data_IF_826984792645
#
_entry.id   IF_826984792645
#
_cell.length_a   1.000
_cell.length_b   1.000
_cell.length_c   1.000
_cell.angle_alpha   90.00
_cell.angle_beta   90.00
_cell.angle_gamma   90.00
#
_symmetry.space_group_name_H-M   'P 1'
#
loop_
_entity.id
_entity.type
_entity.pdbx_description
1 polymer ?
#
# COMPACT_ATOMS: atom_id res chain seq x y z
N UNK A 1 -67.58 -36.33 -12.38
CA UNK A 1 -66.70 -36.12 -12.98
C UNK A 1 -65.60 -35.26 -12.08
N UNK A 2 -64.82 -35.98 -12.16
CA UNK A 2 -63.51 -35.46 -11.46
C UNK A 2 -62.72 -34.47 -12.07
N UNK A 3 -62.61 -32.94 -11.65
CA UNK A 3 -61.95 -31.98 -12.11
C UNK A 3 -60.42 -32.14 -11.86
N UNK A 4 -59.87 -32.89 -12.35
CA UNK A 4 -57.71 -32.87 -12.60
C UNK A 4 -57.62 -31.25 -11.86
N UNK A 5 -56.89 -31.28 -11.61
CA UNK A 5 -55.97 -30.22 -10.97
C UNK A 5 -54.72 -30.18 -12.40
N UNK A 6 -55.18 -28.54 -12.70
CA UNK A 6 -54.48 -28.20 -13.81
C UNK A 6 -53.28 -27.68 -13.05
N UNK A 7 -51.81 -28.57 -13.02
CA UNK A 7 -50.51 -28.08 -12.51
C UNK A 7 -49.85 -27.24 -13.49
N UNK A 8 -48.98 -26.38 -13.49
CA UNK A 8 -47.92 -26.24 -13.80
C UNK A 8 -46.68 -25.11 -13.01
N UNK A 9 -45.58 -25.83 -13.20
CA UNK A 9 -44.24 -25.79 -12.44
C UNK A 9 -43.95 -24.31 -12.89
N UNK A 10 -43.74 -23.41 -12.07
CA UNK A 10 -43.71 -22.14 -11.87
C UNK A 10 -41.84 -21.86 -11.00
N UNK A 11 -41.20 -21.01 -11.08
CA UNK A 11 -40.32 -20.78 -10.50
C UNK A 11 -40.14 -19.89 -9.43
N UNK A 12 -40.16 -20.11 -7.93
CA UNK A 12 -40.23 -19.61 -6.70
C UNK A 12 -39.23 -17.91 -7.42
N UNK A 13 -39.98 -17.00 -6.82
CA UNK A 13 -38.58 -15.61 -6.82
C UNK A 13 -39.13 -14.72 -5.95
N UNK A 14 -38.13 -14.01 -5.53
CA UNK A 14 -38.01 -12.60 -4.87
C UNK A 14 -38.22 -11.65 -5.77
N UNK A 15 -38.64 -10.65 -5.77
CA UNK A 15 -39.38 -9.20 -6.48
C UNK A 15 -39.80 -8.24 -6.42
N UNK A 16 -39.50 -6.93 -6.80
CA UNK A 16 -39.87 -6.32 -6.21
C UNK A 16 -41.41 -5.31 -7.11
N UNK A 17 -41.63 -6.54 -8.16
CA UNK A 17 -42.55 -6.45 -9.53
C UNK A 17 -44.08 -7.10 -8.45
N UNK A 18 -44.89 -7.07 -9.47
CA UNK A 18 -46.04 -7.55 -9.98
C UNK A 18 -46.05 -8.82 -10.10
N UNK A 19 -46.12 -10.18 -9.32
CA UNK A 19 -46.16 -11.37 -10.49
C UNK A 19 -48.10 -11.38 -10.54
N UNK A 20 -47.49 -12.23 -11.89
CA UNK A 20 -48.56 -12.26 -12.69
C UNK A 20 -49.04 -14.09 -13.21
N UNK A 21 -50.23 -14.40 -13.21
CA UNK A 21 -50.17 -15.78 -14.05
C UNK A 21 -52.00 -15.74 -14.59
N UNK A 22 -51.56 -16.11 -16.03
CA UNK A 22 -52.91 -16.71 -16.54
C UNK A 22 -52.41 -18.07 -17.00
N UNK A 23 -54.14 -18.27 -16.21
CA UNK A 23 -54.52 -20.58 -16.50
C UNK A 23 -55.83 -20.20 -17.07
N UNK A 24 -55.64 -21.30 -18.32
CA UNK A 24 -56.97 -21.92 -18.63
C UNK A 24 -56.59 -23.31 -18.84
N UNK A 25 -57.74 -23.50 -19.52
CA UNK A 25 -57.56 -25.80 -19.22
C UNK A 25 -56.72 -25.96 -20.43
N UNK A 26 -56.58 -25.38 -21.39
CA UNK A 26 -55.49 -25.99 -21.53
C UNK A 26 -53.70 -25.28 -21.57
N UNK A 27 -53.04 -26.04 -20.56
CA UNK A 27 -51.63 -25.67 -20.20
C UNK A 27 -50.80 -25.35 -21.25
N UNK A 28 -50.81 -25.62 -22.83
CA UNK A 28 -50.26 -24.84 -23.31
C UNK A 28 -50.08 -23.13 -23.58
N UNK A 29 -51.16 -22.87 -23.51
CA UNK A 29 -52.15 -21.24 -23.45
C UNK A 29 -51.85 -20.54 -21.75
N UNK A 30 -51.49 -21.78 -20.54
CA UNK A 30 -51.13 -20.43 -19.71
C UNK A 30 -49.79 -19.90 -19.91
N UNK A 31 -49.61 -18.97 -19.00
CA UNK A 31 -48.65 -17.86 -18.64
C UNK A 31 -48.34 -17.20 -17.82
N UNK A 32 -47.13 -16.63 -17.65
CA UNK A 32 -47.00 -16.02 -16.25
C UNK A 32 -45.98 -14.89 -16.42
N UNK A 33 -45.53 -14.39 -15.16
CA UNK A 33 -44.37 -13.24 -15.28
C UNK A 33 -44.31 -11.89 -13.67
N UNK A 34 -43.57 -11.03 -14.33
CA UNK A 34 -43.56 -10.39 -13.32
C UNK A 34 -43.58 -9.37 -14.09
N UNK A 35 -44.36 -8.11 -13.55
CA UNK A 35 -44.24 -6.52 -14.33
C UNK A 35 -44.45 -5.43 -12.97
N UNK A 36 -44.29 -4.14 -13.72
CA UNK A 36 -43.73 -3.27 -12.59
C UNK A 36 -42.13 -3.22 -11.93
N UNK A 37 -42.44 -2.70 -10.98
CA UNK A 37 -41.71 -2.39 -10.05
C UNK A 37 -41.86 -1.17 -8.88
N UNK A 38 -40.61 -0.63 -8.46
CA UNK A 38 -40.64 0.58 -7.11
C UNK A 38 -39.74 1.54 -8.28
N UNK A 39 -40.29 2.72 -7.77
CA UNK A 39 -39.43 3.96 -8.26
C UNK A 39 -38.65 4.23 -7.52
N UNK A 40 -37.62 4.55 -8.11
CA UNK A 40 -35.60 4.64 -7.61
C UNK A 40 -35.13 5.51 -8.98
N UNK A 41 -34.34 6.15 -8.70
CA UNK A 41 -33.41 7.23 -8.67
C UNK A 41 -32.14 7.41 -8.54
N UNK A 42 -31.80 6.31 -8.51
CA UNK A 42 -29.71 6.48 -8.06
C UNK A 42 -29.14 5.24 -8.72
N UNK A 43 -28.12 5.17 -8.88
CA UNK A 43 -27.38 4.46 -9.90
C UNK A 43 -26.53 3.65 -8.95
N UNK A 44 -27.07 2.42 -8.42
CA UNK A 44 -25.95 1.81 -7.87
C UNK A 44 -25.00 0.92 -8.68
N UNK A 45 -23.71 0.69 -8.48
CA UNK A 45 -22.94 -0.12 -9.12
C UNK A 45 -23.16 -1.61 -9.53
N UNK A 46 -23.43 -2.46 -8.54
CA UNK A 46 -23.51 -3.81 -8.51
C UNK A 46 -24.58 -4.04 -7.22
N UNK A 47 -25.17 -4.95 -7.60
CA UNK A 47 -25.87 -5.60 -5.93
C UNK A 47 -25.22 -7.07 -6.61
N UNK A 48 -25.34 -7.10 -4.75
CA UNK A 48 -24.08 -8.12 -3.85
C UNK A 48 -25.32 -9.27 -3.16
N UNK A 49 -25.37 -10.04 -2.68
CA UNK A 49 -26.14 -10.80 -1.59
C UNK A 49 -25.42 -12.50 -1.32
N UNK A 50 -25.89 -12.60 -0.62
CA UNK A 50 -25.62 -14.35 0.37
C UNK A 50 -26.68 -15.36 -0.59
N UNK A 51 -26.32 -16.18 -1.33
CA UNK A 51 -27.13 -16.85 -1.62
C UNK A 51 -26.80 -18.38 -1.24
N UNK A 52 -27.71 -19.40 -1.05
CA UNK A 52 -27.37 -20.83 -1.04
C UNK A 52 -28.27 -21.34 -1.27
N UNK A 53 -28.15 -22.42 -2.95
CA UNK A 53 -28.61 -23.17 -3.25
C UNK A 53 -28.26 -24.70 -3.09
N UNK A 54 -29.10 -25.73 -2.18
CA UNK A 54 -28.99 -26.95 -1.84
C UNK A 54 -28.64 -28.16 -2.93
N UNK A 55 -29.27 -28.06 -4.08
CA UNK A 55 -29.66 -28.58 -5.04
C UNK A 55 -28.48 -28.94 -6.14
N UNK A 56 -28.18 -30.14 -6.22
CA UNK A 56 -27.20 -30.47 -7.23
C UNK A 56 -27.35 -30.20 -8.55
N UNK A 57 -28.82 -30.31 -9.13
CA UNK A 57 -29.57 -30.61 -10.72
C UNK A 57 -28.67 -29.47 -11.29
N UNK A 58 -28.85 -29.54 -12.49
CA UNK A 58 -28.23 -28.76 -13.78
C UNK A 58 -29.12 -27.40 -13.91
N UNK A 59 -30.13 -27.21 -13.26
CA UNK A 59 -30.65 -26.31 -13.20
C UNK A 59 -30.18 -24.48 -13.06
N UNK A 60 -30.27 -23.84 -13.68
CA UNK A 60 -29.74 -22.37 -13.36
C UNK A 60 -30.80 -21.44 -12.35
N UNK A 61 -30.56 -21.11 -10.88
CA UNK A 61 -31.05 -19.85 -10.27
C UNK A 61 -30.60 -18.39 -11.11
N UNK A 62 -31.10 -17.76 -11.04
CA UNK A 62 -30.89 -16.20 -11.09
C UNK A 62 -30.44 -14.90 -10.50
N UNK A 63 -30.16 -14.11 -10.82
CA UNK A 63 -30.15 -12.45 -10.32
C UNK A 63 -30.21 -11.69 -11.47
N UNK A 64 -31.41 -11.12 -11.68
CA UNK A 64 -31.81 -10.06 -12.58
C UNK A 64 -32.00 -9.08 -11.86
N UNK A 65 -31.72 -8.14 -12.10
CA UNK A 65 -32.40 -6.58 -11.78
C UNK A 65 -32.07 -5.55 -13.25
N UNK A 66 -32.91 -4.52 -13.13
CA UNK A 66 -32.82 -3.95 -14.24
C UNK A 66 -33.63 -2.35 -13.93
N UNK A 67 -32.81 -1.41 -13.89
CA UNK A 67 -33.05 -0.43 -13.92
C UNK A 67 -33.43 1.06 -15.10
N UNK A 68 -34.93 1.17 -15.43
CA UNK A 68 -35.70 1.94 -16.84
C UNK A 68 -36.63 3.10 -16.57
N UNK A 69 -36.48 3.87 -17.22
CA UNK A 69 -37.18 4.75 -17.95
C UNK A 69 -38.45 4.61 -18.93
N UNK A 70 -39.88 5.03 -18.82
CA UNK A 70 -40.38 5.16 -19.76
C UNK A 70 -41.67 4.97 -19.26
N UNK A 71 -42.76 3.86 -20.39
CA UNK A 71 -44.32 3.65 -19.88
C UNK A 71 -45.08 2.66 -20.31
N UNK A 72 -43.69 1.72 -20.72
CA UNK A 72 -43.64 0.51 -21.16
C UNK A 72 -45.04 -0.51 -20.09
N UNK A 73 -46.06 -0.40 -20.64
CA UNK A 73 -47.11 -1.21 -19.95
C UNK A 73 -47.60 -2.66 -20.65
N UNK A 74 -46.67 -3.72 -20.02
CA UNK A 74 -47.51 -4.91 -20.65
C UNK A 74 -49.24 -5.42 -20.07
N UNK A 75 -49.89 -5.99 -20.75
CA UNK A 75 -51.62 -6.88 -20.76
C UNK A 75 -51.15 -7.80 -20.13
N UNK A 76 -51.67 -8.15 -19.16
CA UNK A 76 -52.21 -9.80 -18.46
C UNK A 76 -53.03 -10.22 -19.99
N UNK A 77 -52.38 -11.51 -20.24
CA UNK A 77 -53.47 -12.34 -21.25
C UNK A 77 -53.37 -13.31 -21.57
N UNK A 78 -54.39 -13.55 -22.49
CA UNK A 78 -54.41 -15.04 -23.27
C UNK A 78 -53.25 -15.17 -24.64
N UNK A 79 -52.46 -16.37 -24.87
CA UNK A 79 -50.96 -16.12 -25.74
C UNK A 79 -51.66 -16.04 -27.12
N UNK A 80 -51.55 -15.20 -27.91
CA UNK A 80 -52.32 -15.19 -29.60
C UNK A 80 -53.46 -14.41 -29.62
N UNK A 81 -54.01 -14.16 -28.53
CA UNK A 81 -54.77 -13.17 -28.54
C UNK A 81 -54.43 -11.35 -29.28
N UNK A 82 -55.27 -10.78 -30.20
CA UNK A 82 -54.95 -9.94 -30.72
C UNK A 82 -55.04 -8.46 -29.70
N UNK A 83 -55.96 -8.77 -28.45
CA UNK A 83 -55.82 -7.65 -27.89
C UNK A 83 -55.61 -8.15 -26.68
N UNK A 84 -55.25 -9.07 -26.39
CA UNK A 84 -54.55 -9.26 -24.99
C UNK A 84 -53.09 -10.07 -25.40
N UNK A 85 -51.91 -8.72 -24.77
CA UNK A 85 -50.73 -9.23 -25.04
C UNK A 85 -50.29 -10.41 -23.86
N UNK A 86 -49.23 -10.69 -23.77
CA UNK A 86 -48.72 -11.48 -23.03
C UNK A 86 -47.77 -10.32 -22.10
N UNK A 87 -47.77 -10.65 -20.74
CA UNK A 87 -46.82 -9.49 -20.05
C UNK A 87 -45.67 -9.82 -19.98
N UNK A 88 -45.04 -9.70 -21.11
CA UNK A 88 -42.94 -9.64 -20.92
C UNK A 88 -42.22 -8.44 -20.78
N UNK A 89 -43.02 -8.13 -20.48
CA UNK A 89 -42.48 -6.35 -19.39
C UNK A 89 -40.80 -6.98 -19.43
N UNK A 90 -40.06 -7.42 -18.69
CA UNK A 90 -39.29 -7.90 -18.44
C UNK A 90 -38.37 -8.12 -19.42
N UNK A 91 -38.85 -8.91 -20.48
CA UNK A 91 -38.30 -9.50 -21.97
C UNK A 91 -38.01 -8.49 -22.55
N UNK A 92 -39.62 -7.37 -22.50
CA UNK A 92 -38.96 -6.18 -23.70
C UNK A 92 -38.23 -5.30 -23.08
N UNK A 93 -38.40 -4.68 -21.80
CA UNK A 93 -37.18 -4.59 -21.50
C UNK A 93 -35.86 -4.43 -21.80
N UNK A 94 -35.81 -6.05 -21.34
CA UNK A 94 -34.23 -6.49 -21.56
C UNK A 94 -33.67 -6.98 -22.36
N UNK A 95 -34.64 -6.86 -24.15
CA UNK A 95 -33.88 -6.97 -25.56
C UNK A 95 -34.77 -8.26 -25.31
N UNK A 96 -35.00 -8.69 -25.05
CA UNK A 96 -35.32 -10.82 -25.15
C UNK A 96 -36.50 -11.14 -26.30
N UNK A 97 -37.17 -10.05 -26.42
CA UNK A 97 -38.79 -10.45 -27.49
C UNK A 97 -38.64 -8.83 -28.62
N UNK A 98 -39.59 -9.34 -29.34
CA UNK A 98 -39.79 -8.16 -30.34
C UNK A 98 -41.88 -8.44 -29.97
N UNK A 99 -41.85 -6.80 -30.46
CA UNK A 99 -41.36 -5.56 -29.65
C UNK A 99 -40.49 -5.50 -28.94
N UNK A 100 -38.97 -5.11 -28.94
CA UNK A 100 -38.57 -4.41 -27.39
C UNK A 100 -39.01 -3.17 -27.35
N UNK A 101 -38.75 -3.04 -25.89
CA UNK A 101 -38.20 -1.88 -25.01
C UNK A 101 -36.96 -1.25 -24.60
N UNK A 102 -36.28 -1.97 -25.19
CA UNK A 102 -34.50 -1.66 -24.71
C UNK A 102 -33.94 -0.69 -24.58
N UNK A 103 -34.79 0.55 -25.70
CA UNK A 103 -34.77 2.04 -25.45
C UNK A 103 -35.12 2.91 -24.29
N UNK A 104 -35.86 1.94 -23.61
CA UNK A 104 -36.04 2.25 -22.18
C UNK A 104 -35.40 2.11 -20.96
N UNK A 105 -34.05 0.55 -21.37
CA UNK A 105 -33.49 0.30 -20.26
C UNK A 105 -32.24 1.90 -20.01
N UNK A 106 -32.15 1.88 -18.63
CA UNK A 106 -30.97 2.55 -18.31
C UNK A 106 -29.89 1.64 -17.94
N UNK A 107 -29.94 0.51 -16.93
CA UNK A 107 -29.14 -0.30 -16.53
C UNK A 107 -29.44 -2.30 -16.39
N UNK A 108 -28.79 -2.47 -16.44
CA UNK A 108 -29.01 -4.00 -16.02
C UNK A 108 -28.29 -4.91 -15.40
N UNK A 109 -28.19 -6.08 -14.90
CA UNK A 109 -27.42 -7.08 -14.29
C UNK A 109 -28.41 -8.02 -14.67
N UNK A 110 -27.69 -9.37 -14.89
CA UNK A 110 -28.09 -10.37 -15.26
C UNK A 110 -27.46 -12.03 -14.88
N UNK A 111 -27.40 -12.29 -13.98
CA UNK A 111 -26.06 -13.34 -13.57
C UNK A 111 -26.79 -15.15 -13.07
N UNK A 112 -26.40 -16.08 -13.61
CA UNK A 112 -27.33 -17.31 -13.78
C UNK A 112 -25.94 -18.08 -12.80
N UNK A 113 -26.51 -18.79 -11.79
CA UNK A 113 -25.50 -19.81 -11.03
C UNK A 113 -26.50 -21.01 -10.97
N UNK A 114 -25.37 -22.17 -10.73
CA UNK A 114 -26.22 -23.02 -10.63
C UNK A 114 -25.95 -23.74 -8.85
N UNK A 115 -25.78 -25.08 -8.36
CA UNK A 115 -26.03 -25.32 -6.87
C UNK A 115 -24.61 -24.92 -6.42
N UNK A 116 -24.59 -24.07 -5.47
CA UNK A 116 -23.60 -23.53 -4.08
C UNK A 116 -23.04 -25.05 -3.40
N UNK A 117 -23.31 -25.85 -4.07
CA UNK A 117 -22.96 -27.26 -3.23
C UNK A 117 -23.65 -27.39 -1.18
N UNK A 118 -24.76 -26.29 -0.66
CA UNK A 118 -25.00 -26.19 0.20
C UNK A 118 -24.86 -25.20 0.87
N UNK A 119 -23.34 -24.48 0.80
CA UNK A 119 -22.93 -23.22 1.41
C UNK A 119 -23.05 -21.99 0.81
N UNK A 120 -22.89 -21.07 2.19
CA UNK A 120 -23.38 -19.92 1.58
C UNK A 120 -22.13 -19.39 0.58
N UNK A 121 -22.32 -18.66 -0.70
CA UNK A 121 -21.71 -17.97 -1.36
C UNK A 121 -22.26 -16.51 -1.13
N UNK A 122 -21.34 -15.62 -1.07
CA UNK A 122 -21.38 -13.99 -1.69
C UNK A 122 -21.40 -13.93 -2.63
N UNK A 123 -22.57 -13.12 -3.54
CA UNK A 123 -21.79 -13.39 -5.44
C UNK A 123 -22.46 -11.56 -5.18
N UNK A 124 -21.46 -10.95 -6.22
CA UNK A 124 -21.83 -9.53 -6.75
C UNK A 124 -22.19 -9.42 -8.04
N UNK A 125 -23.22 -8.84 -8.57
CA UNK A 125 -23.61 -8.46 -9.88
C UNK A 125 -22.99 -7.25 -10.77
N UNK A 126 -22.27 -6.76 -11.15
CA UNK A 126 -21.78 -4.83 -11.46
C UNK A 126 -23.39 -5.27 -12.40
N UNK A 127 -23.71 -3.29 -12.88
CA UNK A 127 -24.90 -3.07 -13.54
C UNK A 127 -23.98 -2.88 -14.96
N UNK A 128 -24.45 -3.24 -15.76
CA UNK A 128 -24.34 -2.76 -17.36
C UNK A 128 -25.28 -1.59 -17.51
N UNK A 129 -24.56 -0.07 -17.21
CA UNK A 129 -25.15 0.89 -17.90
C UNK A 129 -25.10 1.17 -19.48
N UNK A 130 -26.38 1.81 -20.02
CA UNK A 130 -26.26 1.92 -21.04
C UNK A 130 -25.59 3.37 -21.39
N UNK A 131 -25.00 3.55 -22.15
CA UNK A 131 -23.48 4.40 -22.36
C UNK A 131 -24.86 5.93 -22.77
N UNK A 132 -24.77 7.24 -22.14
CA UNK A 132 -25.50 8.35 -21.56
C UNK A 132 -26.77 8.23 -21.19
N UNK A 133 -27.19 7.36 -20.73
CA UNK A 133 -28.48 7.11 -20.20
C UNK A 133 -28.56 8.21 -18.80
N UNK A 134 -29.94 8.22 -18.55
CA UNK A 134 -29.99 9.34 -17.78
C UNK A 134 -30.52 8.46 -16.78
N UNK A 135 -30.63 9.96 -15.55
CA UNK A 135 -31.20 8.35 -14.27
C UNK A 135 -32.54 7.92 -14.41
N UNK A 136 -32.24 7.12 -13.94
CA UNK A 136 -33.23 6.06 -13.87
C UNK A 136 -34.73 6.61 -13.16
N UNK A 137 -36.03 6.16 -13.58
CA UNK A 137 -37.07 6.36 -12.44
C UNK A 137 -37.58 5.01 -11.85
N UNK A 138 -37.50 3.81 -12.39
CA UNK A 138 -37.88 2.48 -11.71
C UNK A 138 -37.09 1.26 -11.90
N UNK A 139 -37.05 0.27 -10.66
CA UNK A 139 -36.21 -0.65 -11.08
C UNK A 139 -37.17 -1.71 -10.44
N UNK A 140 -36.25 -2.72 -10.99
CA UNK A 140 -36.84 -4.18 -10.78
C UNK A 140 -35.81 -4.98 -10.02
N UNK A 141 -35.90 -5.76 -9.16
CA UNK A 141 -35.27 -6.55 -8.76
C UNK A 141 -35.96 -8.50 -8.79
N UNK A 142 -35.36 -9.47 -9.63
CA UNK A 142 -35.96 -10.79 -9.90
C UNK A 142 -34.84 -11.79 -8.90
N UNK A 143 -34.70 -12.66 -8.05
CA UNK A 143 -33.89 -13.85 -7.74
C UNK A 143 -34.98 -14.70 -7.92
N UNK A 144 -34.50 -15.68 -8.74
CA UNK A 144 -35.17 -16.68 -9.13
C UNK A 144 -34.46 -18.02 -8.23
N UNK A 145 -35.42 -18.84 -7.61
CA UNK A 145 -34.63 -20.63 -7.71
C UNK A 145 -34.72 -21.14 -8.54
N UNK A 146 -35.34 -20.95 -9.64
CA UNK A 146 -35.38 -22.13 -10.73
C UNK A 146 -35.13 -21.18 -11.98
N UNK A 147 -35.25 -21.88 -13.35
CA UNK A 147 -34.84 -21.32 -14.71
C UNK A 147 -35.80 -19.70 -14.42
N UNK A 148 -35.71 -18.93 -14.72
CA UNK A 148 -36.65 -17.99 -15.05
C UNK A 148 -37.11 -17.64 -16.58
N UNK A 149 -36.00 -17.50 -17.20
CA UNK A 149 -36.30 -17.68 -19.00
C UNK A 149 -36.72 -18.79 -19.69
N UNK A 150 -36.70 -20.32 -19.24
CA UNK A 150 -37.37 -21.13 -19.62
C UNK A 150 -37.94 -22.04 -19.11
N UNK A 151 -39.11 -22.28 -18.90
CA UNK A 151 -40.06 -22.96 -17.85
C UNK A 151 -39.81 -24.52 -18.37
N UNK A 152 -39.70 -24.81 -19.50
CA UNK A 152 -38.63 -26.44 -19.73
C UNK A 152 -38.44 -26.57 -19.17
N UNK A 153 -37.54 -25.56 -18.53
CA UNK A 153 -35.73 -26.28 -18.01
C UNK A 153 -36.02 -26.31 -16.49
N UNK A 154 -37.54 -26.25 -15.57
CA UNK A 154 -37.48 -26.08 -14.78
C UNK A 154 -37.42 -27.53 -13.92
N UNK A 155 -36.53 -27.66 -13.19
CA UNK A 155 -36.37 -29.19 -11.80
C UNK A 155 -37.61 -28.16 -10.56
N UNK A 156 -38.33 -29.52 -10.60
CA UNK A 156 -39.22 -29.12 -9.08
C UNK A 156 -38.61 -29.91 -8.07
N UNK A 157 -38.97 -29.10 -6.58
CA UNK A 157 -38.13 -28.70 -5.30
C UNK A 157 -36.72 -27.79 -5.46
N UNK A 158 -36.26 -27.37 -6.65
CA UNK A 158 -35.14 -26.15 -6.65
C UNK A 158 -35.49 -25.67 -5.34
N UNK A 159 -34.44 -25.17 -4.26
CA UNK A 159 -34.42 -24.59 -3.22
C UNK A 159 -33.65 -23.81 -3.15
N UNK A 160 -33.58 -22.21 -3.25
CA UNK A 160 -32.66 -20.80 -3.04
C UNK A 160 -33.02 -20.43 -1.80
N UNK A 161 -32.18 -20.41 -1.08
CA UNK A 161 -32.08 -19.19 -0.25
C UNK A 161 -31.34 -17.80 -0.30
N UNK A 162 -31.66 -16.51 -0.07
CA UNK A 162 -31.09 -15.41 -0.18
C UNK A 162 -30.97 -14.60 1.08
N UNK A 163 -29.96 -13.85 1.38
CA UNK A 163 -29.90 -13.35 2.93
C UNK A 163 -29.02 -11.88 2.87
N UNK A 164 -28.53 -10.92 2.88
CA UNK A 164 -28.17 -9.90 2.76
C UNK A 164 -28.07 -9.20 1.34
N UNK A 165 -29.30 -9.06 0.71
CA UNK A 165 -29.17 -8.41 -0.52
C UNK A 165 -29.64 -7.45 -0.67
N UNK A 166 -28.39 -6.27 -1.26
CA UNK A 166 -28.30 -4.70 -1.27
C UNK A 166 -27.61 -4.50 -2.49
N UNK A 167 -28.23 -2.93 -2.60
CA UNK A 167 -27.71 -2.67 -3.50
C UNK A 167 -25.49 -1.96 -3.09
N UNK A 168 -24.96 -1.88 -3.90
CA UNK A 168 -23.31 -1.57 -4.16
C UNK A 168 -23.15 0.00 -4.19
N UNK A 169 -22.37 1.03 -3.86
CA UNK A 169 -22.56 1.66 -4.69
C UNK A 169 -20.74 2.11 -4.40
N UNK A 170 -19.63 1.82 -5.25
CA UNK A 170 -18.41 1.38 -4.72
C UNK A 170 -18.07 3.06 -4.70
N UNK A 171 -16.72 3.47 -3.58
CA UNK A 171 -16.62 4.26 -2.84
C UNK A 171 -14.96 4.65 -3.01
N UNK A 172 -14.85 4.13 -4.50
CA UNK A 172 -13.02 3.22 -4.43
C UNK A 172 -12.85 4.29 -6.08
N UNK A 173 -10.84 3.82 -5.94
CA UNK A 173 -10.80 4.38 -7.19
C UNK A 173 -10.32 3.23 -8.18
N UNK A 174 -10.52 2.85 -8.98
CA UNK A 174 -10.23 1.79 -10.19
C UNK A 174 -8.71 1.94 -10.55
N UNK A 175 -8.19 3.54 -10.94
CA UNK A 175 -7.04 3.53 -10.96
C UNK A 175 -6.19 4.90 -10.43
N UNK A 176 -5.20 4.88 -9.80
CA UNK A 176 -4.70 6.51 -9.33
C UNK A 176 -2.95 6.49 -10.03
N UNK A 177 -2.77 7.45 -10.03
CA UNK A 177 -0.99 7.94 -11.23
C UNK A 177 -1.17 9.25 -10.87
N UNK A 178 0.03 9.63 -10.60
CA UNK A 178 1.36 10.84 -10.40
C UNK A 178 2.08 11.43 -11.26
N UNK A 179 1.96 12.07 -11.89
CA UNK A 179 2.73 12.82 -12.99
C UNK A 179 2.67 11.51 -14.20
N UNK A 180 1.54 11.02 -14.43
CA UNK A 180 1.22 10.41 -16.04
C UNK A 180 1.55 8.88 -15.27
N UNK A 181 2.36 8.51 -14.15
CA UNK A 181 3.00 6.98 -14.10
C UNK A 181 1.89 6.66 -12.79
N UNK A 182 1.78 5.79 -13.33
CA UNK A 182 0.74 4.43 -11.97
C UNK A 182 1.29 4.76 -10.73
N UNK A 183 0.67 4.44 -9.73
CA UNK A 183 1.34 4.55 -8.49
C UNK A 183 1.68 2.84 -8.48
N UNK A 184 3.07 2.66 -7.39
CA UNK A 184 3.26 1.23 -7.54
C UNK A 184 2.26 0.54 -6.61
N UNK A 185 2.24 -0.85 -6.80
CA UNK A 185 0.84 -1.86 -6.43
C UNK A 185 -0.14 -1.18 -6.11
N UNK A 186 -0.77 -0.57 -7.11
CA UNK A 186 -1.75 0.58 -6.64
C UNK A 186 -3.28 -0.73 -6.59
N UNK A 187 -3.56 -0.97 -5.68
CA UNK A 187 -5.04 -1.65 -5.77
C UNK A 187 -6.11 -0.99 -5.41
N UNK A 188 -7.42 -1.32 -5.55
CA UNK A 188 -8.72 -0.56 -5.00
C UNK A 188 -9.05 -0.76 -3.76
N UNK A 189 -8.71 -1.79 -3.09
CA UNK A 189 -8.39 -2.12 -1.53
C UNK A 189 -7.52 -1.66 -0.66
N UNK A 190 -5.85 -1.01 -1.18
CA UNK A 190 -5.15 -1.01 -0.58
C UNK A 190 -5.24 0.72 -0.52
N UNK A 191 -5.03 1.30 0.77
CA UNK A 191 -5.16 3.13 1.22
C UNK A 191 -4.27 3.75 1.25
N UNK A 192 -2.85 2.83 1.52
CA UNK A 192 -1.65 3.62 2.06
C UNK A 192 -0.52 3.26 1.15
N UNK A 193 0.25 4.03 0.57
CA UNK A 193 1.34 4.10 -0.56
C UNK A 193 2.52 4.97 -0.15
N UNK A 194 3.59 4.66 0.29
CA UNK A 194 4.63 5.33 0.06
C UNK A 194 5.51 5.66 -0.98
N UNK A 195 5.70 7.27 -1.26
CA UNK A 195 6.39 7.50 -2.12
C UNK A 195 7.88 7.94 -1.82
N UNK A 196 8.70 7.05 -2.62
CA UNK A 196 10.51 7.63 -2.81
C UNK A 196 10.28 9.22 -3.39
N UNK A 197 9.85 10.35 -2.88
CA UNK A 197 10.32 11.66 -3.70
C UNK A 197 10.11 12.81 -2.41
N UNK A 198 10.81 13.52 -2.41
CA UNK A 198 10.50 14.65 -1.60
C UNK A 198 9.51 15.68 -2.29
N UNK A 199 9.55 15.97 -3.75
CA UNK A 199 8.53 16.56 -4.34
C UNK A 199 7.07 16.14 -4.38
N UNK A 200 6.51 16.90 -3.91
CA UNK A 200 5.28 16.72 -3.63
C UNK A 200 4.21 17.05 -5.17
N UNK A 201 3.46 16.41 -5.64
CA UNK A 201 2.88 17.04 -6.95
C UNK A 201 1.57 17.85 -6.33
N UNK A 202 1.01 18.47 -7.53
CA UNK A 202 -0.17 19.31 -7.52
C UNK A 202 -0.79 18.90 -8.00
N UNK A 203 -2.45 19.30 -7.54
CA UNK A 203 -3.52 18.66 -8.02
C UNK A 203 -3.90 18.21 -9.57
N UNK A 204 -3.55 18.76 -10.23
CA UNK A 204 -3.42 18.48 -11.26
C UNK A 204 -2.81 17.48 -12.16
N UNK A 205 -1.56 17.17 -11.19
CA UNK A 205 -0.68 15.78 -11.69
C UNK A 205 -1.19 15.02 -11.01
N UNK A 206 -2.05 14.73 -10.27
CA UNK A 206 -2.93 13.40 -9.98
C UNK A 206 -4.08 13.17 -10.46
N UNK A 207 -3.88 12.25 -10.86
CA UNK A 207 -5.06 11.39 -11.90
C UNK A 207 -5.72 10.02 -11.14
N UNK A 208 -6.61 10.34 -10.64
CA UNK A 208 -7.82 9.28 -10.06
C UNK A 208 -8.86 8.76 -10.29
N UNK A 209 -9.06 7.64 -10.80
CA UNK A 209 -10.07 7.56 -11.57
C UNK A 209 -11.80 6.36 -10.63
N UNK A 210 -12.41 7.24 -10.52
CA UNK A 210 -13.40 6.20 -9.22
C UNK A 210 -13.87 5.37 -10.01
N UNK A 211 -14.58 4.26 -9.64
CA UNK A 211 -14.93 2.99 -9.67
C UNK A 211 -16.50 3.68 -10.01
N UNK A 212 -17.33 4.41 -9.25
CA UNK A 212 -18.51 4.03 -9.00
C UNK A 212 -18.86 5.23 -9.91
N UNK A 213 -20.50 4.72 -10.16
CA UNK A 213 -21.12 5.66 -11.44
C UNK A 213 -21.57 6.79 -10.81
N UNK A 214 -21.73 6.96 -9.22
CA UNK A 214 -22.01 8.63 -8.66
C UNK A 214 -20.84 8.92 -7.67
N UNK A 215 -19.84 8.38 -7.61
CA UNK A 215 -18.89 9.06 -6.58
C UNK A 215 -18.63 9.89 -7.05
N UNK A 216 -17.90 10.80 -5.80
CA UNK A 216 -17.33 12.05 -6.30
C UNK A 216 -15.26 12.00 -5.73
N UNK A 217 -14.23 12.72 -5.68
CA UNK A 217 -13.65 12.35 -5.26
C UNK A 217 -13.13 14.09 -4.50
N UNK A 218 -12.81 14.09 -3.73
CA UNK A 218 -11.13 15.26 -3.39
C UNK A 218 -10.01 14.68 -2.84
N UNK A 219 -9.38 15.88 -3.22
CA UNK A 219 -7.47 16.06 -3.14
C UNK A 219 -7.49 16.90 -1.84
N UNK A 220 -6.21 16.50 -1.16
CA UNK A 220 -5.87 17.12 -0.35
C UNK A 220 -4.51 17.09 -0.17
N UNK A 221 -3.76 17.77 -0.40
CA UNK A 221 -2.26 18.10 -0.07
C UNK A 221 -1.39 18.80 0.87
N UNK A 222 -1.23 18.06 2.08
CA UNK A 222 -0.29 18.42 3.13
C UNK A 222 0.97 18.43 2.96
N UNK A 223 1.73 20.05 2.74
CA UNK A 223 3.50 19.99 3.09
C UNK A 223 4.06 19.40 3.83
N UNK A 224 3.65 19.91 5.10
CA UNK A 224 3.45 19.82 6.42
C UNK A 224 3.84 17.89 6.43
N UNK A 225 2.73 17.40 6.42
CA UNK A 225 2.67 15.82 6.93
C UNK A 225 3.88 15.48 5.45
N UNK A 226 3.92 15.98 4.50
CA UNK A 226 4.28 15.21 3.38
C UNK A 226 3.28 14.45 2.40
N UNK A 227 1.86 14.53 2.25
CA UNK A 227 1.21 13.66 2.63
C UNK A 227 0.33 14.54 1.33
N UNK A 228 -0.40 13.08 0.41
CA UNK A 228 -1.55 13.30 -0.77
C UNK A 228 -2.73 12.61 -0.03
N UNK A 229 -3.70 13.26 0.16
CA UNK A 229 -4.82 12.57 0.18
C UNK A 229 -6.19 12.27 -0.52
N UNK A 230 -6.44 11.38 -1.06
CA UNK A 230 -7.81 11.23 -1.80
C UNK A 230 -8.63 10.62 -1.44
N UNK A 231 -10.18 11.22 -1.31
CA UNK A 231 -11.20 10.65 -0.47
C UNK A 231 -11.73 10.46 -1.38
N UNK A 232 -12.71 9.43 -1.26
CA UNK A 232 -14.04 9.03 -2.85
C UNK A 232 -14.89 8.63 -1.76
N UNK A 233 -15.91 9.56 -2.08
CA UNK A 233 -17.42 9.35 -1.54
C UNK A 233 -18.08 8.83 -2.10
N UNK A 234 -19.42 7.98 -1.89
CA UNK A 234 -20.70 8.05 -2.50
C UNK A 234 -21.56 8.28 -2.10
N UNK A 235 -22.83 7.99 -2.42
CA UNK A 235 -24.43 8.28 -2.01
C UNK A 235 -25.09 6.95 -0.87
N UNK A 236 -24.43 6.37 -1.08
CA UNK A 236 -24.68 4.79 -0.15
C UNK A 236 -23.38 4.23 -0.10
N UNK A 237 -23.47 3.16 0.40
CA UNK A 237 -22.55 2.19 1.16
C UNK A 237 -21.96 1.32 -0.10
N UNK A 238 -20.54 1.06 -0.10
CA UNK A 238 -19.73 0.26 -1.02
C UNK A 238 -20.06 -1.27 -0.11
N UNK A 239 -19.43 -2.44 -0.47
CA UNK A 239 -19.24 -3.63 -0.55
C UNK A 239 -19.13 -4.27 1.13
N UNK A 240 -17.87 -3.08 1.74
CA UNK A 240 -17.80 -3.49 3.02
C UNK A 240 -18.61 -2.46 4.01
N UNK A 241 -19.80 -1.30 3.59
CA UNK A 241 -20.17 -1.45 4.31
C UNK A 241 -20.14 0.30 4.43
N UNK A 242 -18.88 1.19 3.62
CA UNK A 242 -18.57 2.28 3.71
C UNK A 242 -19.32 2.92 2.68
N UNK A 243 -19.60 3.81 2.90
CA UNK A 243 -20.01 4.98 1.94
C UNK A 243 -18.55 6.27 1.53
N UNK A 244 -17.39 6.37 2.09
CA UNK A 244 -16.33 6.89 1.74
C UNK A 244 -14.90 5.91 2.11
N UNK A 245 -13.96 5.75 1.26
CA UNK A 245 -12.52 5.57 1.36
C UNK A 245 -11.63 6.67 1.13
N UNK A 246 -10.67 6.79 1.82
CA UNK A 246 -9.64 7.40 1.89
C UNK A 246 -8.40 7.25 1.47
N UNK A 247 -7.17 7.41 0.40
CA UNK A 247 -6.01 6.77 0.21
C UNK A 247 -5.18 7.76 0.50
N UNK A 248 -4.03 7.28 1.04
CA UNK A 248 -2.86 8.25 1.27
C UNK A 248 -1.56 7.81 0.46
N UNK A 249 -0.83 8.64 0.11
CA UNK A 249 0.38 8.97 -0.55
C UNK A 249 1.19 9.39 0.34
N UNK A 250 1.86 8.58 0.97
CA UNK A 250 3.04 9.29 2.23
C UNK A 250 4.25 9.52 1.02
N UNK A 251 4.83 10.72 0.84
CA UNK A 251 5.94 10.87 0.23
C UNK A 251 7.16 10.88 1.65
N UNK A 252 8.37 11.06 1.31
CA UNK A 252 9.34 11.56 2.03
C UNK A 252 9.60 13.00 2.35
N UNK A 253 9.68 13.13 3.53
CA UNK A 253 10.18 14.74 4.17
C UNK A 253 11.08 14.82 3.51
N UNK A 254 11.11 16.25 2.83
CA UNK A 254 12.37 16.86 2.24
C UNK A 254 12.63 17.50 4.17
N UNK A 255 14.17 17.24 3.86
CA UNK A 255 15.38 17.73 5.02
C UNK A 255 15.02 18.93 5.29
N UNK A 256 14.67 19.73 6.65
CA UNK A 256 14.97 21.01 6.75
C UNK A 256 16.14 21.74 6.24
N UNK A 257 16.47 22.42 5.44
CA UNK A 257 17.52 22.75 4.79
C UNK A 257 17.93 23.63 6.48
N UNK A 258 18.97 22.94 7.16
CA UNK A 258 19.35 23.35 8.15
C UNK A 258 20.52 24.49 7.77
N UNK A 259 20.09 25.93 8.25
CA UNK A 259 21.33 27.09 8.41
C UNK A 259 22.17 26.68 9.01
N UNK A 260 23.28 26.24 8.71
CA UNK A 260 24.51 26.02 9.49
C UNK A 260 25.76 26.92 9.73
N UNK A 261 26.36 27.22 10.31
CA UNK A 261 27.69 27.76 10.67
C UNK A 261 29.15 27.10 9.94
N UNK A 262 29.34 27.31 8.89
CA UNK A 262 30.87 26.30 8.34
C UNK A 262 31.99 27.07 8.44
N UNK A 263 32.99 26.36 8.98
CA UNK A 263 33.73 26.63 9.58
C UNK A 263 35.24 25.79 8.68
N UNK A 264 36.05 26.78 8.44
CA UNK A 264 37.09 25.27 7.67
C UNK A 264 38.18 25.51 8.38
N UNK A 265 39.37 24.38 8.74
CA UNK A 265 40.37 24.20 9.93
C UNK A 265 41.44 23.60 8.98
N UNK A 266 42.39 24.57 8.35
CA UNK A 266 43.72 23.54 7.95
C UNK A 266 44.32 23.31 8.50
N UNK A 267 44.90 21.95 8.55
CA UNK A 267 45.65 20.80 9.36
C UNK A 267 46.27 19.74 8.42
N UNK A 268 46.51 19.07 9.53
CA UNK A 268 47.55 17.88 9.07
C UNK A 268 46.51 16.35 9.21
N UNK A 269 46.27 15.97 8.37
CA UNK A 269 46.06 14.88 8.18
C UNK A 269 47.60 12.70 8.41
N UNK A 270 47.02 12.42 8.77
CA UNK A 270 47.65 11.24 9.68
C UNK A 270 46.78 9.94 9.06
N UNK A 271 46.77 8.89 8.55
CA UNK A 271 45.94 8.01 7.75
C UNK A 271 47.06 6.37 8.39
N UNK A 272 46.61 5.62 8.34
CA UNK A 272 47.01 4.19 8.00
C UNK A 272 45.98 3.31 8.08
N UNK A 273 45.97 2.34 7.38
CA UNK A 273 45.56 1.05 7.29
C UNK A 273 45.77 -0.58 8.21
N UNK A 274 44.98 -0.89 8.13
CA UNK A 274 45.53 -1.76 9.72
C UNK A 274 45.89 -3.30 8.51
N UNK A 275 46.51 -3.98 8.66
CA UNK A 275 46.67 -5.19 8.29
C UNK A 275 46.02 -6.31 9.13
N UNK A 276 44.22 -6.90 8.88
CA UNK A 276 43.71 -7.66 9.84
C UNK A 276 44.63 -8.78 9.86
N UNK A 277 45.44 -9.38 9.12
CA UNK A 277 45.86 -10.95 9.51
C UNK A 277 47.44 -10.67 10.20
N UNK A 278 48.09 -9.33 10.25
CA UNK A 278 49.28 -9.20 10.91
C UNK A 278 49.34 -8.44 12.09
N UNK A 279 48.52 -7.19 12.05
CA UNK A 279 48.17 -6.11 12.58
C UNK A 279 49.19 -5.17 12.59
N UNK A 280 50.08 -5.15 11.30
CA UNK A 280 50.52 -4.36 11.15
C UNK A 280 49.74 -2.84 10.45
N UNK A 281 50.44 -1.78 10.85
CA UNK A 281 50.12 -0.38 10.22
C UNK A 281 50.91 -0.37 9.19
N UNK A 282 50.45 0.27 8.03
CA UNK A 282 50.50 0.45 6.90
C UNK A 282 50.64 2.22 6.67
N UNK A 283 50.85 3.17 6.52
CA UNK A 283 51.13 4.58 6.66
C UNK A 283 50.47 4.67 5.20
N UNK A 284 49.44 5.89 4.87
CA UNK A 284 49.35 6.34 3.58
C UNK A 284 49.30 7.89 3.55
N UNK A 285 49.21 8.61 4.44
CA UNK A 285 49.23 9.51 4.84
C UNK A 285 49.45 10.32 6.09
N UNK A 286 51.10 11.22 5.92
CA UNK A 286 51.99 11.46 7.36
C UNK A 286 52.21 12.61 7.16
N UNK A 287 51.51 13.75 8.11
CA UNK A 287 51.62 14.83 8.05
C UNK A 287 51.16 15.72 6.73
N UNK A 288 49.89 15.01 6.01
CA UNK A 288 49.85 15.62 4.51
C UNK A 288 48.82 17.12 5.36
N UNK A 289 49.18 18.19 4.39
CA UNK A 289 48.28 18.90 4.58
C UNK A 289 47.02 19.04 3.93
N UNK A 290 45.96 19.16 4.86
CA UNK A 290 44.47 18.78 4.92
C UNK A 290 43.75 20.44 5.21
N UNK A 291 42.57 20.44 4.72
CA UNK A 291 41.57 21.55 5.18
C UNK A 291 40.74 20.30 5.52
N UNK A 292 39.89 20.82 6.46
CA UNK A 292 38.46 20.01 6.53
C UNK A 292 37.07 20.90 6.71
N UNK A 293 35.86 20.71 6.81
CA UNK A 293 34.83 21.75 6.97
C UNK A 293 33.85 20.98 8.21
N UNK A 294 33.36 21.58 8.97
CA UNK A 294 32.65 21.76 10.25
C UNK A 294 31.64 22.80 10.16
N UNK A 295 30.33 22.14 9.48
CA UNK A 295 29.14 22.74 9.85
C UNK A 295 28.17 22.66 10.96
N UNK A 296 28.39 23.75 11.90
CA UNK A 296 27.91 23.57 12.94
C UNK A 296 25.87 23.90 12.86
N UNK A 297 25.46 23.49 13.30
CA UNK A 297 23.28 24.07 13.41
C UNK A 297 23.16 23.99 15.18
N UNK A 298 22.02 25.26 15.08
CA UNK A 298 21.55 25.27 16.28
C UNK A 298 20.88 24.59 17.28
N UNK A 299 20.67 23.06 16.00
CA UNK A 299 20.20 21.94 16.80
C UNK A 299 21.23 20.73 17.99
N UNK A 300 22.23 21.80 17.62
CA UNK A 300 23.49 20.72 18.64
C UNK A 300 24.11 19.60 17.50
N UNK A 301 23.53 19.38 16.39
CA UNK A 301 24.00 18.69 15.56
C UNK A 301 25.36 19.18 13.95
N UNK A 302 25.87 18.86 13.55
CA UNK A 302 26.67 19.08 12.87
C UNK A 302 27.12 18.24 11.67
N UNK A 303 27.55 18.30 10.36
CA UNK A 303 28.45 17.80 9.36
C UNK A 303 29.96 18.25 9.42
N UNK A 304 30.29 16.79 9.18
CA UNK A 304 31.87 17.03 8.79
C UNK A 304 32.44 16.50 7.90
N UNK A 305 33.29 17.50 6.95
CA UNK A 305 33.57 16.60 5.51
C UNK A 305 35.11 17.20 5.76
N UNK A 306 36.01 15.86 5.44
CA UNK A 306 37.10 15.69 4.91
C UNK A 306 36.94 15.30 3.46
N UNK A 307 37.58 16.70 2.96
CA UNK A 307 37.73 16.08 1.36
C UNK A 307 38.73 15.37 0.69
N UNK A 308 38.76 14.67 -0.65
CA UNK A 308 39.69 13.99 -1.22
C UNK A 308 40.17 12.84 -0.33
N UNK A 309 39.84 11.81 0.39
CA UNK A 309 40.57 10.91 1.35
C UNK A 309 41.45 9.88 0.21
N UNK A 310 42.44 10.40 0.02
CA UNK A 310 43.61 9.42 -0.83
C UNK A 310 44.66 8.24 -0.10
N UNK A 311 44.27 7.18 -0.85
CA UNK A 311 45.12 6.56 -0.16
C UNK A 311 46.27 6.07 -1.17
N UNK A 312 47.62 6.83 -0.56
CA UNK A 312 48.89 6.92 -1.46
C UNK A 312 49.53 5.45 -1.67
N UNK A 313 49.12 4.80 -1.00
CA UNK A 313 49.78 3.36 -0.93
C UNK A 313 49.60 2.22 -2.41
N UNK A 314 47.98 2.85 -2.60
CA UNK A 314 46.99 1.81 -3.35
C UNK A 314 46.90 3.10 -4.57
N UNK A 315 47.16 4.43 -4.82
CA UNK A 315 47.44 5.09 -5.82
C UNK A 315 45.57 5.48 -6.07
N UNK A 316 44.57 5.67 -4.96
CA UNK A 316 43.59 5.44 -5.41
C UNK A 316 42.76 6.69 -4.43
N UNK A 317 41.60 7.28 -4.85
CA UNK A 317 41.20 8.26 -3.79
C UNK A 317 39.91 7.70 -3.39
N UNK A 318 39.25 7.28 -2.17
CA UNK A 318 37.76 7.07 -1.92
C UNK A 318 36.93 7.93 -1.88
N UNK A 319 37.58 9.59 -2.13
CA UNK A 319 36.37 10.36 -2.37
C UNK A 319 36.28 11.10 -1.18
N UNK A 320 35.15 12.08 -0.91
CA UNK A 320 34.96 12.65 0.36
C UNK A 320 34.40 11.71 1.25
N UNK A 321 35.17 12.34 2.50
CA UNK A 321 34.15 11.47 4.00
C UNK A 321 33.50 12.56 4.17
N UNK A 322 31.89 12.62 4.49
CA UNK A 322 30.96 13.25 4.78
C UNK A 322 30.45 12.27 5.90
N UNK A 323 30.45 13.24 7.18
CA UNK A 323 29.41 12.68 8.17
C UNK A 323 28.39 13.67 8.43
N UNK A 324 27.39 13.87 8.03
CA UNK A 324 26.32 14.62 8.50
C UNK A 324 25.20 14.27 9.72
N UNK A 325 25.14 15.27 10.29
CA UNK A 325 24.08 15.26 11.44
C UNK A 325 25.00 14.24 12.88
N UNK A 326 26.33 14.71 12.95
CA UNK A 326 27.22 14.20 14.23
C UNK A 326 26.60 15.05 15.13
N UNK A 327 26.81 14.26 16.55
CA UNK A 327 26.50 15.29 17.72
C UNK A 327 27.93 16.40 17.96
N UNK A 328 27.16 17.48 18.32
CA UNK A 328 28.22 18.34 19.11
C UNK A 328 27.95 18.60 20.78
N UNK A 329 28.46 18.38 21.87
CA UNK A 329 28.11 19.03 22.86
C UNK A 329 29.64 20.09 23.67
N UNK A 330 29.14 20.87 24.14
CA UNK A 330 30.34 21.79 24.65
C UNK A 330 29.99 21.96 26.06
N UNK A 331 31.18 21.62 26.82
CA UNK A 331 31.90 21.61 28.27
C UNK A 331 31.82 22.83 28.89
N UNK A 332 31.76 22.98 30.27
CA UNK A 332 32.04 24.40 30.89
C UNK A 332 33.31 25.03 30.47
N UNK A 333 34.23 23.99 29.97
CA UNK A 333 35.85 24.49 29.70
C UNK A 333 35.87 25.24 28.42
N UNK A 334 34.56 25.38 27.57
CA UNK A 334 34.40 25.78 26.18
C UNK A 334 35.26 24.56 25.01
N UNK A 335 35.33 23.17 25.88
CA UNK A 335 35.76 22.00 24.46
C UNK A 335 34.45 22.00 23.93
N UNK A 336 34.61 21.69 22.57
CA UNK A 336 33.80 21.15 21.60
C UNK A 336 33.94 19.23 21.80
N UNK A 337 33.23 18.67 21.30
CA UNK A 337 32.81 17.23 21.49
C UNK A 337 32.18 16.54 20.31
N UNK A 338 32.66 16.31 19.41
CA UNK A 338 31.99 15.61 17.87
C UNK A 338 32.02 14.48 18.29
N UNK A 339 30.79 13.53 17.54
CA UNK A 339 30.63 12.49 17.69
C UNK A 339 29.47 12.12 16.43
N UNK A 340 30.13 10.84 15.25
CA UNK A 340 29.02 10.63 14.20
C UNK A 340 29.36 9.27 13.85
N UNK A 341 28.40 8.42 13.45
CA UNK A 341 28.76 7.60 12.71
C UNK A 341 27.80 7.53 11.34
N UNK A 342 28.04 6.95 10.44
CA UNK A 342 27.53 6.76 9.12
C UNK A 342 27.61 5.21 8.54
N UNK A 343 26.73 4.18 8.68
CA UNK A 343 26.79 3.01 8.17
C UNK A 343 26.32 3.22 6.69
N UNK A 344 27.40 2.33 6.07
CA UNK A 344 27.42 2.32 4.25
C UNK A 344 27.23 3.49 3.68
N UNK A 345 28.16 4.45 4.41
CA UNK A 345 28.43 5.75 3.31
C UNK A 345 29.49 4.68 1.82
N UNK A 346 28.69 5.85 1.02
CA UNK A 346 29.02 4.82 -0.89
C UNK A 346 30.50 6.18 -0.53
N UNK A 347 31.61 5.33 -1.29
CA UNK A 347 32.82 6.11 -1.20
C UNK A 347 33.26 5.37 -2.63
N UNK A 348 34.23 5.90 -3.58
CA UNK A 348 34.71 5.89 -5.10
C UNK A 348 33.55 5.69 -5.73
N UNK A 349 32.93 6.83 -5.90
CA UNK A 349 31.41 7.10 -6.38
C UNK A 349 30.87 6.26 -6.65
N UNK A 350 30.36 5.74 -5.62
CA UNK A 350 29.55 4.42 -4.81
C UNK A 350 29.98 2.91 -5.93
N UNK A 351 31.25 2.66 -5.87
CA UNK A 351 31.74 1.76 -6.60
C UNK A 351 32.55 0.42 -5.00
N UNK A 352 32.02 1.42 -4.06
CA UNK A 352 32.81 0.62 -2.16
C UNK A 352 31.72 1.66 -1.43
N UNK A 353 31.36 0.81 -0.50
CA UNK A 353 30.97 1.37 0.82
C UNK A 353 31.43 0.71 1.85
N UNK A 354 31.11 1.02 2.81
CA UNK A 354 32.12 1.36 3.84
C UNK A 354 31.21 2.25 5.31
N UNK A 355 31.50 1.66 6.59
CA UNK A 355 30.99 2.27 7.73
C UNK A 355 31.96 3.17 8.35
N UNK A 356 31.52 4.74 8.54
CA UNK A 356 32.72 5.78 9.19
C UNK A 356 32.29 6.11 10.84
N UNK A 357 33.25 5.88 11.14
CA UNK A 357 33.18 6.98 12.44
C UNK A 357 33.65 7.84 12.43
N UNK A 358 33.24 9.10 13.19
CA UNK A 358 34.05 9.82 13.58
C UNK A 358 33.57 10.44 15.29
N UNK A 359 35.09 10.60 15.77
CA UNK A 359 34.95 11.26 16.83
C UNK A 359 36.02 12.39 16.95
N UNK A 360 36.09 13.27 18.11
CA UNK A 360 36.93 14.57 18.19
C UNK A 360 36.36 15.83 19.09
N UNK A 361 37.54 16.14 18.71
CA UNK A 361 37.55 17.57 20.33
C UNK A 361 38.09 18.59 18.96
N UNK A 362 37.30 19.91 20.12
CA UNK A 362 37.66 21.82 19.60
C UNK A 362 38.15 22.06 20.70
N UNK A 363 39.41 22.66 21.03
CA UNK A 363 39.78 23.33 22.49
C UNK A 363 38.98 24.49 22.32
N UNK A 364 38.97 25.24 23.70
CA UNK A 364 38.35 26.73 23.72
C UNK A 364 39.42 27.39 23.08
N UNK A 365 40.88 27.17 22.38
CA UNK A 365 41.74 27.61 21.69
C UNK A 365 41.60 27.45 20.35
N UNK A 366 40.57 26.68 19.92
CA UNK A 366 40.67 26.15 18.31
C UNK A 366 41.58 25.10 17.89
N UNK A 367 42.37 24.15 18.73
CA UNK A 367 42.71 23.11 18.17
C UNK A 367 41.96 22.04 17.82
N UNK A 368 41.91 21.82 16.94
CA UNK A 368 40.98 20.61 15.94
C UNK A 368 42.09 19.03 16.14
N UNK A 369 41.09 17.98 16.91
CA UNK A 369 41.83 16.99 16.63
C UNK A 369 40.59 15.88 17.15
N UNK A 370 40.75 15.63 15.67
CA UNK A 370 39.67 14.40 14.78
C UNK A 370 40.24 13.26 14.96
N UNK A 371 39.33 11.94 15.00
CA UNK A 371 39.38 10.79 14.43
C UNK A 371 38.56 9.88 13.55
N UNK A 372 38.86 9.65 12.13
CA UNK A 372 38.11 9.31 11.22
C UNK A 372 38.33 8.00 11.23
N UNK A 373 37.35 7.28 11.70
CA UNK A 373 37.55 5.63 11.49
C UNK A 373 36.29 4.95 10.40
N UNK A 374 37.43 4.35 9.25
CA UNK A 374 36.66 3.48 8.24
C UNK A 374 36.64 2.39 8.45
N UNK A 375 35.71 1.79 8.21
CA UNK A 375 36.11 0.11 7.79
C UNK A 375 35.72 -0.21 6.45
N UNK A 376 36.38 -0.32 5.74
CA UNK A 376 35.87 -1.06 4.61
C UNK A 376 35.87 -2.88 4.19
N UNK A 377 34.83 -3.66 4.02
CA UNK A 377 34.78 -5.03 3.81
C UNK A 377 36.19 -5.88 5.21
N UNK A 378 35.84 -5.17 6.62
CA UNK A 378 36.62 -5.77 7.45
C UNK A 378 37.92 -5.33 7.63
N UNK A 379 38.41 -4.08 6.28
CA UNK A 379 40.15 -3.94 6.53
C UNK A 379 39.80 -2.09 7.69
N UNK A 380 40.32 -2.49 8.47
CA UNK A 380 40.32 -0.52 9.05
C UNK A 380 41.30 0.08 8.27
N UNK A 381 40.52 1.38 8.46
CA UNK A 381 41.62 2.61 8.15
C UNK A 381 41.03 3.63 8.95
N UNK A 382 42.39 4.00 9.43
CA UNK A 382 42.35 4.91 10.92
C UNK A 382 42.91 6.39 10.56
N UNK A 383 41.93 7.45 10.39
CA UNK A 383 42.85 8.54 9.95
C UNK A 383 42.85 9.68 11.23
N UNK A 384 44.11 10.01 11.67
CA UNK A 384 43.66 11.52 12.53
C UNK A 384 44.12 12.74 12.16
N UNK A 385 43.21 13.86 12.14
CA UNK A 385 43.02 14.96 12.05
C UNK A 385 43.90 16.16 12.85
N UNK A 386 44.46 17.11 12.92
CA UNK A 386 44.90 18.10 13.71
C UNK A 386 45.39 19.30 13.31
N UNK A 387 44.82 20.53 13.79
CA UNK A 387 45.29 22.10 13.32
C UNK A 387 46.92 21.91 13.86
N UNK A 388 47.22 20.92 14.79
CA UNK A 388 48.94 21.41 15.41
C UNK A 388 49.86 20.51 14.59
N UNK A 389 51.21 21.15 14.21
CA UNK A 389 51.59 20.40 13.50
C UNK A 389 52.24 18.96 14.41
N UNK A 390 52.11 17.45 14.29
CA UNK A 390 52.62 16.46 15.02
C UNK A 390 53.98 16.37 14.64
N UNK A 391 55.58 16.99 15.39
CA UNK A 391 56.51 16.48 14.93
C UNK A 391 57.05 15.00 15.51
N UNK A 392 56.30 13.75 14.77
CA UNK A 392 57.02 12.49 15.26
C UNK A 392 55.35 11.52 15.29
N UNK A 393 56.16 10.20 14.68
CA UNK A 393 54.75 9.25 14.63
C UNK A 393 54.62 8.71 16.04
N UNK A 394 54.08 9.33 16.86
CA UNK A 394 52.95 8.41 18.00
C UNK A 394 52.75 7.31 17.53
N UNK A 395 52.78 6.68 18.27
CA UNK A 395 51.71 5.14 17.65
C UNK A 395 50.33 4.69 17.71
N UNK A 396 49.51 5.33 16.86
CA UNK A 396 47.77 5.05 17.00
C UNK A 396 47.78 4.10 18.04
N UNK A 397 47.52 3.99 19.27
CA UNK A 397 46.99 3.16 20.11
C UNK A 397 45.85 3.03 20.09
N UNK A 398 44.86 2.09 18.71
CA UNK A 398 43.16 1.58 19.02
C UNK A 398 43.07 1.07 20.69
N UNK A 399 42.35 2.01 21.19
CA UNK A 399 41.82 1.50 22.28
C UNK A 399 40.22 1.34 21.60
N UNK A 400 40.23 -0.26 21.56
CA UNK A 400 38.82 -0.60 21.42
C UNK A 400 37.97 -0.76 22.47
N UNK A 401 37.23 -0.05 22.37
CA UNK A 401 36.59 1.11 23.17
C UNK A 401 34.76 0.11 23.63
N UNK A 402 35.39 -1.86 23.09
CA UNK A 402 34.23 -2.47 23.27
C UNK A 402 33.58 -2.51 24.57
N UNK A 403 32.65 -2.42 24.85
CA UNK A 403 32.22 -2.58 26.48
C UNK A 403 33.01 -4.29 26.88
N UNK A 404 33.95 -4.53 27.75
CA UNK A 404 34.06 -5.33 28.35
C UNK A 404 33.26 -6.32 28.88
N UNK A 405 33.15 -7.59 28.45
CA UNK A 405 32.22 -8.87 28.97
C UNK A 405 33.05 -9.93 29.37
N UNK A 406 32.50 -10.33 30.24
CA UNK A 406 33.11 -11.70 30.97
C UNK A 406 32.07 -13.24 30.39
N UNK A 407 32.59 -14.01 30.41
CA UNK A 407 31.87 -14.95 30.49
C UNK A 407 32.46 -16.34 31.05
N UNK A 408 32.30 -17.13 31.79
CA UNK A 408 32.44 -18.25 32.16
C UNK A 408 32.86 -19.58 31.41
N UNK A 409 33.45 -20.53 31.80
CA UNK A 409 34.12 -21.49 30.29
C UNK A 409 32.81 -22.41 30.01
N UNK A 410 31.58 -22.12 30.83
CA UNK A 410 30.21 -23.10 30.26
C UNK A 410 29.49 -21.94 29.22
N UNK A 411 30.14 -20.37 28.41
CA UNK A 411 29.81 -19.58 27.84
C UNK A 411 28.40 -18.74 28.64
N UNK A 412 28.53 -19.04 29.59
CA UNK A 412 27.40 -18.15 30.54
C UNK A 412 27.96 -16.48 30.68
N UNK A 413 27.40 -15.41 30.86
CA UNK A 413 27.82 -13.94 30.98
C UNK A 413 28.00 -13.91 32.33
N UNK A 414 28.89 -13.14 33.04
CA UNK A 414 29.08 -13.32 33.89
C UNK A 414 29.49 -11.71 34.69
N UNK A 415 28.55 -10.89 35.14
CA UNK A 415 28.72 -9.11 35.30
C UNK A 415 29.58 -8.66 36.07
N UNK A 416 29.98 -9.65 37.54
CA UNK A 416 31.15 -9.29 38.65
C UNK A 416 32.33 -10.58 38.43
N UNK A 417 33.26 -10.45 37.59
CA UNK A 417 34.37 -11.70 37.76
C UNK A 417 34.99 -12.03 38.79
N UNK A 418 34.73 -12.90 39.81
CA UNK A 418 35.65 -13.25 40.79
C UNK A 418 36.60 -14.62 41.16
N UNK A 419 37.83 -14.20 41.29
CA UNK A 419 38.67 -15.29 41.62
C UNK A 419 38.44 -16.98 40.67
N UNK A 420 38.75 -16.77 39.33
CA UNK A 420 38.65 -17.80 38.50
C UNK A 420 39.51 -17.62 36.83
N UNK A 421 39.09 -18.61 36.20
CA UNK A 421 39.24 -18.49 34.62
C UNK A 421 37.80 -18.01 33.69
N UNK A 422 38.36 -16.87 33.33
CA UNK A 422 37.08 -16.07 32.45
C UNK A 422 37.06 -16.47 30.90
N UNK A 423 36.69 -15.83 30.41
CA UNK A 423 36.57 -15.28 28.63
C UNK A 423 36.14 -14.37 28.70
N UNK A 424 37.01 -13.56 28.11
CA UNK A 424 36.91 -11.72 28.29
C UNK A 424 36.84 -11.44 27.02
N UNK A 425 35.67 -11.17 26.14
CA UNK A 425 34.95 -10.47 25.11
C UNK A 425 35.00 -9.06 24.96
N UNK A 426 35.73 -8.08 24.29
CA UNK A 426 35.96 -6.88 24.05
C UNK A 426 36.00 -6.77 22.83
N UNK A 427 34.96 -6.34 22.15
CA UNK A 427 34.62 -5.77 20.42
C UNK A 427 34.49 -7.58 19.76
N UNK A 428 35.05 -7.43 19.06
CA UNK A 428 35.20 -8.92 18.18
C UNK A 428 36.54 -9.76 19.25
N UNK A 429 37.14 -9.85 20.17
CA UNK A 429 38.28 -10.03 20.58
C UNK A 429 37.52 -10.92 21.58
N UNK A 430 38.07 -12.47 21.95
CA UNK A 430 37.39 -13.14 23.11
C UNK A 430 39.05 -13.29 23.53
N UNK A 431 39.33 -12.89 24.92
CA UNK A 431 40.58 -13.84 25.22
C UNK A 431 40.62 -14.59 26.76
N UNK A 432 41.40 -15.11 27.04
CA UNK A 432 41.34 -16.48 28.34
C UNK A 432 41.82 -15.34 29.37
N UNK A 433 41.35 -15.07 30.37
CA UNK A 433 41.54 -14.58 31.28
C UNK A 433 41.25 -14.99 33.05
N UNK A 434 42.65 -14.76 33.75
CA UNK A 434 42.31 -15.23 34.87
C UNK A 434 42.18 -14.04 36.02
N UNK A 435 40.75 -14.23 36.51
CA UNK A 435 40.48 -13.23 37.81
C UNK A 435 41.44 -13.54 38.81
N UNK A 436 41.90 -12.64 39.80
CA UNK A 436 42.41 -13.06 40.94
C UNK A 436 41.73 -12.23 42.57
#
# INVERSE_FOLDING_TARGET
IGVGSIGSTAPGFLTFGTPWVYAETNVKNCDGGIYGGVSFEYKPDAISGKYKRTDSNDENSYIIAYLWNGTYSSKVGKKGSPTQSRNDEVRAILGKVTPDASGQLVAKCEYAFKSTNGTWQEITVPFEYVAGASAPAKMNVIISGGNYWDRGALVENTTLLADDVKFVYYSRLSALSVNGVAVDGFASDVYNYSIASTELPTEDQISATVMGQTATKSVAIDAEAATVTITVANVAEDIDGKSSHTYVLQYEKAGEEKVGISTEYPGYLNGVIIDTETNENMPFAENEEKEITITEYEDGTCDFLLPDLYLSMLEMSLGDILVEGATVTKDETGIATYNGVVEAMPLLGGELIADVTLNGTISAAGVVEMQIDVLWEGVPIVCTFTTNQVTGVENIIIENQGNVEYYNLQGVKVANPENGVFIKVQGNKASKVLVK
#
